data_IF_278181642651
#
_entry.id   IF_278181642651
#
_cell.length_a   1.000
_cell.length_b   1.000
_cell.length_c   1.000
_cell.angle_alpha   90.00
_cell.angle_beta   90.00
_cell.angle_gamma   90.00
#
_symmetry.space_group_name_H-M   'P 1'
#
loop_
_entity.id
_entity.type
_entity.pdbx_description
1 polymer ?
#
# COMPACT_ATOMS: atom_id res chain seq x y z
N UNK A 1 1.79 20.32 25.72
CA UNK A 1 2.55 20.58 23.97
C UNK A 1 2.44 19.29 23.34
N UNK A 2 1.55 19.19 22.22
CA UNK A 2 1.02 18.26 21.11
C UNK A 2 2.33 18.72 20.41
N UNK A 3 3.32 17.44 20.31
CA UNK A 3 4.29 17.04 18.91
C UNK A 3 3.73 17.38 17.59
N UNK A 4 3.87 18.33 16.88
CA UNK A 4 3.24 17.68 15.42
C UNK A 4 3.84 16.80 14.95
N UNK A 5 2.92 16.28 14.14
CA UNK A 5 2.32 14.23 13.62
C UNK A 5 3.04 15.30 11.80
N UNK A 6 3.97 14.56 11.91
CA UNK A 6 4.42 14.83 10.42
C UNK A 6 3.48 14.70 9.38
N UNK A 7 3.30 16.03 8.78
CA UNK A 7 2.09 15.78 7.74
C UNK A 7 2.31 14.82 6.46
N UNK A 8 2.02 14.01 5.86
CA UNK A 8 2.10 13.24 4.86
C UNK A 8 1.55 14.49 3.50
N UNK A 9 2.73 14.24 2.44
CA UNK A 9 2.36 15.55 1.24
C UNK A 9 2.65 14.70 -0.07
N UNK A 10 1.34 15.15 -0.98
CA UNK A 10 1.15 14.64 -1.61
C UNK A 10 2.19 14.24 -2.52
N UNK A 11 2.92 13.27 -3.67
CA UNK A 11 4.22 13.68 -4.44
C UNK A 11 3.88 13.88 -5.92
N UNK A 12 2.80 14.45 -6.14
CA UNK A 12 2.12 14.77 -7.68
C UNK A 12 2.12 16.53 -7.15
N UNK A 13 1.49 17.10 -6.09
CA UNK A 13 1.29 18.20 -6.29
C UNK A 13 1.79 19.18 -4.73
N UNK A 14 2.38 18.79 -3.77
CA UNK A 14 2.60 19.05 -2.64
C UNK A 14 1.85 19.35 -1.26
N UNK A 15 0.54 18.55 -2.18
CA UNK A 15 -0.56 19.52 -0.95
C UNK A 15 -0.85 18.02 0.28
N UNK A 16 -1.30 18.58 1.19
CA UNK A 16 -1.59 17.61 2.07
C UNK A 16 -2.35 16.16 2.19
N UNK A 17 -1.68 14.98 2.38
CA UNK A 17 -2.95 13.99 2.02
C UNK A 17 -3.75 13.60 3.30
N UNK A 18 -5.16 13.24 3.19
CA UNK A 18 -5.71 12.52 4.30
C UNK A 18 -5.45 11.37 4.58
N UNK A 19 -5.30 10.55 5.52
CA UNK A 19 -5.12 9.55 5.81
C UNK A 19 -7.12 8.74 5.38
N UNK A 20 -7.25 7.69 5.01
CA UNK A 20 -8.44 7.14 4.72
C UNK A 20 -8.69 5.70 5.22
N UNK A 21 -7.88 5.12 5.82
CA UNK A 21 -7.80 3.64 6.30
C UNK A 21 -6.68 2.90 6.05
N UNK A 22 -6.32 1.86 7.09
CA UNK A 22 -5.29 0.63 6.41
C UNK A 22 -5.80 -0.59 5.71
N UNK A 23 -5.78 -1.14 4.84
CA UNK A 23 -6.02 -1.76 3.78
C UNK A 23 -5.10 -2.95 4.10
N UNK A 24 -5.55 -4.37 4.03
CA UNK A 24 -4.34 -5.43 3.66
C UNK A 24 -4.71 -5.99 2.26
N UNK A 25 -3.54 -6.05 1.56
CA UNK A 25 -3.45 -6.74 0.18
C UNK A 25 -2.64 -7.87 0.20
N UNK A 26 -3.22 -8.52 -0.56
CA UNK A 26 -2.40 -9.62 -0.94
C UNK A 26 -0.99 -9.34 -2.39
N UNK A 27 0.11 -9.56 -1.81
CA UNK A 27 1.04 -9.45 -2.30
C UNK A 27 2.01 -10.88 -2.85
N UNK A 28 2.81 -10.62 -3.64
CA UNK A 28 3.64 -11.82 -4.10
C UNK A 28 2.64 -13.00 -5.09
N UNK A 29 3.13 -14.52 -5.26
CA UNK A 29 2.75 -15.13 -6.06
C UNK A 29 3.19 -15.19 -7.21
N UNK A 30 3.01 -16.65 -7.94
CA UNK A 30 3.62 -16.56 -9.32
C UNK A 30 2.48 -16.72 -10.23
N UNK A 31 2.80 -15.90 -11.09
CA UNK A 31 1.23 -15.39 -12.35
C UNK A 31 1.71 -16.88 -13.60
N UNK A 32 0.86 -17.13 -14.13
CA UNK A 32 0.86 -17.69 -15.19
C UNK A 32 1.27 -19.36 -15.08
N UNK A 33 1.74 -20.19 -16.33
CA UNK A 33 2.04 -21.65 -16.39
C UNK A 33 3.07 -21.92 -15.03
N UNK A 34 3.68 -21.70 -14.64
CA UNK A 34 4.61 -21.67 -13.39
C UNK A 34 3.88 -22.64 -12.14
N UNK A 35 2.60 -21.69 -11.77
CA UNK A 35 1.59 -23.07 -11.27
C UNK A 35 1.72 -24.57 -11.48
N UNK A 36 1.33 -24.79 -12.79
CA UNK A 36 1.53 -26.20 -13.66
C UNK A 36 2.89 -26.64 -13.60
N UNK A 37 3.94 -26.64 -13.21
CA UNK A 37 5.37 -26.78 -13.26
C UNK A 37 5.71 -27.25 -11.67
N UNK A 38 5.35 -26.30 -10.59
CA UNK A 38 5.75 -26.37 -9.20
C UNK A 38 4.73 -26.54 -7.97
N UNK A 39 3.38 -26.70 -8.53
CA UNK A 39 2.45 -26.87 -7.39
C UNK A 39 2.40 -26.06 -6.38
N UNK A 40 2.22 -26.04 -4.98
CA UNK A 40 1.79 -25.93 -3.66
C UNK A 40 3.04 -25.09 -3.25
N UNK A 41 4.41 -25.10 -4.40
CA UNK A 41 5.77 -24.40 -4.29
C UNK A 41 5.33 -23.04 -4.40
N UNK A 42 4.54 -22.87 -5.56
CA UNK A 42 4.14 -21.25 -6.32
C UNK A 42 3.57 -20.67 -5.48
N UNK A 43 3.01 -20.76 -3.92
CA UNK A 43 2.24 -20.07 -3.23
C UNK A 43 3.22 -19.87 -2.17
N UNK A 44 4.75 -20.34 -2.13
CA UNK A 44 5.48 -19.72 -0.66
C UNK A 44 6.03 -18.06 -1.08
N UNK A 45 5.38 -17.10 -1.50
CA UNK A 45 5.83 -16.30 -1.48
C UNK A 45 4.67 -15.12 -1.46
N UNK A 46 3.08 -15.37 -1.24
CA UNK A 46 2.10 -14.63 -0.88
C UNK A 46 1.92 -14.53 0.73
N UNK A 47 1.88 -13.35 0.67
CA UNK A 47 1.60 -12.70 1.72
C UNK A 47 0.83 -11.39 2.04
N UNK A 48 0.03 -11.16 3.01
CA UNK A 48 -0.90 -10.16 3.04
C UNK A 48 0.22 -8.92 3.33
N UNK A 49 0.19 -7.37 2.77
CA UNK A 49 0.99 -7.08 3.45
C UNK A 49 -0.27 -5.32 3.28
N UNK A 50 0.03 -4.38 4.65
CA UNK A 50 -0.97 -3.30 5.34
C UNK A 50 -0.45 -2.26 4.50
N UNK A 51 -1.68 -1.52 3.79
CA UNK A 51 -1.03 -0.51 3.27
C UNK A 51 -1.90 0.55 3.71
N UNK A 52 -1.31 1.96 3.93
CA UNK A 52 -2.36 2.92 4.13
C UNK A 52 -2.73 3.95 3.05
N UNK A 53 -4.06 3.92 2.99
CA UNK A 53 -4.57 4.63 1.62
C UNK A 53 -4.42 6.08 1.93
N UNK A 54 -3.85 6.90 1.05
CA UNK A 54 -3.92 8.56 1.40
C UNK A 54 -4.65 9.27 0.16
N UNK A 55 -5.94 10.20 0.28
CA UNK A 55 -6.40 10.84 -0.92
C UNK A 55 -5.89 12.27 -0.41
N UNK A 56 -5.57 12.90 -1.85
CA UNK A 56 -5.27 14.51 -1.55
C UNK A 56 -6.46 15.27 -2.34
N UNK A 57 -6.94 15.83 -1.39
CA UNK A 57 -8.08 16.75 -1.58
C UNK A 57 -7.69 17.86 -2.69
N UNK A 58 -6.95 18.50 -2.84
CA UNK A 58 -6.26 19.48 -3.88
C UNK A 58 -6.25 18.58 -5.10
N UNK A 59 -5.44 17.40 -5.75
CA UNK A 59 -5.12 17.05 -6.95
C UNK A 59 -5.99 16.04 -7.18
N UNK A 60 -7.14 15.37 -6.42
CA UNK A 60 -7.54 14.02 -6.14
C UNK A 60 -6.63 12.92 -6.52
N UNK A 61 -5.39 12.93 -6.52
CA UNK A 61 -4.35 11.51 -6.52
C UNK A 61 -4.32 10.96 -5.24
N UNK A 62 -5.14 9.38 -5.13
CA UNK A 62 -4.52 8.66 -3.93
C UNK A 62 -3.36 7.74 -4.26
N UNK A 63 -2.65 7.76 -3.35
CA UNK A 63 -1.39 6.78 -2.95
C UNK A 63 -1.41 5.91 -2.07
N UNK A 64 -0.80 4.60 -2.25
CA UNK A 64 -0.87 3.90 -0.78
C UNK A 64 0.53 3.92 -0.54
N UNK A 65 0.75 3.39 0.57
CA UNK A 65 2.19 3.19 1.25
C UNK A 65 1.71 2.58 2.26
N UNK A 66 2.90 1.42 2.40
CA UNK A 66 3.60 0.76 3.68
C UNK A 66 2.80 1.00 4.61
N UNK A 67 2.15 0.56 5.15
CA UNK A 67 1.83 1.47 6.83
C UNK A 67 2.82 0.61 7.34
N UNK A 68 3.95 1.09 8.43
CA UNK A 68 4.69 1.40 9.43
C UNK A 68 3.82 0.75 10.68
N UNK A 69 3.77 -0.48 10.83
CA UNK A 69 3.26 -0.53 12.51
C UNK A 69 3.65 -0.22 13.25
#
# INVERSE_FOLDING_TARGET
MSTPVPSVVCLRCGGTLQSMGVEQFRVGGTSGGWKLLFGEWAELGEQMLPFELFACGRCRRVEMRVASG
#
